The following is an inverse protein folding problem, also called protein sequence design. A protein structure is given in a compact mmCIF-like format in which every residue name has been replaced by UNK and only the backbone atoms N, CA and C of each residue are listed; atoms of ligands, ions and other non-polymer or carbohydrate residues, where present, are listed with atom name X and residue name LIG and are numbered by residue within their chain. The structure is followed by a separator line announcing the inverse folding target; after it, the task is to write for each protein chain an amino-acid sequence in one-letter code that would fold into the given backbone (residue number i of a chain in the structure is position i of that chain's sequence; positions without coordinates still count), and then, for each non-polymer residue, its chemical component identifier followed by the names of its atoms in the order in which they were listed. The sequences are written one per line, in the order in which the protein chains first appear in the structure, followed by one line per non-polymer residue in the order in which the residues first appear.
data_IF_482535074536
#
_entry.id   IF_482535074536
#
_cell.length_a   1.000
_cell.length_b   1.000
_cell.length_c   1.000
_cell.angle_alpha   90.00
_cell.angle_beta   90.00
_cell.angle_gamma   90.00
#
_symmetry.space_group_name_H-M   'P 1'
#
loop_
_entity.id
_entity.type
_entity.pdbx_description
1 polymer ?
#
# COMPACT_ATOMS: atom_id res chain seq x y z
N UNK A 1 -6.40 -1.67 -2.44
CA UNK A 1 -6.41 -0.33 -3.12
C UNK A 1 -5.68 0.56 -4.07
N UNK A 2 -6.04 0.78 -5.36
CA UNK A 2 -5.22 1.44 -6.22
C UNK A 2 -4.46 2.72 -5.73
N UNK A 3 -3.02 3.22 -6.10
CA UNK A 3 -2.60 4.73 -5.64
C UNK A 3 -2.64 4.99 -4.08
N UNK A 4 -2.26 3.28 -3.48
CA UNK A 4 -2.64 3.53 -2.10
C UNK A 4 -1.09 4.98 -1.23
N UNK A 5 -0.22 5.19 -2.18
CA UNK A 5 1.05 6.24 -1.72
C UNK A 5 0.35 7.50 -2.69
N UNK A 6 -1.04 7.77 -3.03
CA UNK A 6 -1.33 9.14 -3.21
C UNK A 6 -2.03 9.81 -2.26
N UNK A 7 -2.67 11.16 -1.98
CA UNK A 7 -3.60 12.01 -1.61
C UNK A 7 -4.87 10.83 -0.97
N UNK A 8 -5.09 10.25 -1.68
CA UNK A 8 -6.62 9.83 -1.28
C UNK A 8 -6.27 8.56 -0.64
N UNK A 9 -5.37 7.73 -1.47
CA UNK A 9 -5.12 6.58 -0.85
C UNK A 9 -4.37 6.74 0.38
N UNK A 10 -3.28 7.66 1.00
CA UNK A 10 -3.46 8.08 2.33
C UNK A 10 -4.13 8.37 3.20
N UNK A 11 -5.03 9.15 3.15
CA UNK A 11 -6.02 9.22 4.18
C UNK A 11 -7.10 8.00 4.26
N UNK A 12 -7.29 7.65 2.75
CA UNK A 12 -7.80 6.38 2.96
C UNK A 12 -7.26 5.08 4.28
N UNK A 13 -6.41 4.91 4.22
CA UNK A 13 -5.33 3.91 5.13
C UNK A 13 -5.77 4.55 6.69
N UNK A 14 -5.46 5.91 6.69
CA UNK A 14 -5.77 6.37 7.92
C UNK A 14 -6.87 6.57 8.45
N UNK A 15 -8.35 6.63 7.96
CA UNK A 15 -9.33 6.35 7.95
C UNK A 15 -9.45 4.96 8.61
N UNK A 16 -9.22 3.64 7.78
CA UNK A 16 -9.36 1.80 8.07
C UNK A 16 -8.29 1.71 9.21
N UNK A 17 -7.57 2.73 9.87
CA UNK A 17 -6.98 2.33 11.28
C UNK A 17 -8.07 2.33 12.01
N UNK A 18 -9.60 2.87 12.30
CA UNK A 18 -9.84 3.35 13.12
C UNK A 18 -11.38 2.12 12.39
N UNK A 19 -11.09 1.17 11.49
CA UNK A 19 -12.40 0.34 11.15
C UNK A 19 -11.76 -0.97 10.83
N UNK A 20 -11.56 -1.57 12.29
CA UNK A 20 -11.70 -2.64 12.62
C UNK A 20 -11.79 -3.76 11.82
N UNK A 21 -12.89 -3.64 11.36
CA UNK A 21 -14.05 -4.73 10.48
C UNK A 21 -13.08 -4.80 8.87
N UNK A 22 -12.81 -4.03 8.50
CA UNK A 22 -12.19 -3.69 7.76
C UNK A 22 -10.17 -4.11 7.15
N UNK A 23 -10.19 -5.35 6.36
CA UNK A 23 -9.03 -5.80 5.97
C UNK A 23 -8.46 -5.39 4.58
N UNK A 24 -7.24 -4.49 4.04
CA UNK A 24 -6.83 -4.31 3.34
C UNK A 24 -6.05 -5.43 2.20
N UNK A 25 -6.89 -6.04 1.30
CA UNK A 25 -6.63 -7.44 0.99
C UNK A 25 -5.62 -6.85 -0.09
N UNK A 26 -5.09 -6.01 -0.85
CA UNK A 26 -4.33 -5.46 -1.51
C UNK A 26 -3.78 -4.02 -1.79
N UNK A 27 -2.00 -3.39 -1.75
CA UNK A 27 -1.77 -1.84 -2.14
C UNK A 27 -1.30 -1.94 -3.63
N UNK A 28 -1.37 -0.96 -4.14
CA UNK A 28 -0.48 -0.47 -5.45
C UNK A 28 0.17 0.40 -4.92
N UNK A 29 1.03 0.75 -5.68
CA UNK A 29 1.73 2.71 -6.55
C UNK A 29 2.28 2.78 -7.59
N UNK A 30 2.53 4.25 -8.08
CA UNK A 30 2.80 4.00 -8.83
C UNK A 30 4.62 3.70 -8.62
N UNK A 31 5.08 5.08 -8.02
CA UNK A 31 6.56 5.52 -8.03
C UNK A 31 6.67 5.48 -6.55
N UNK A 32 6.45 5.70 -5.65
CA UNK A 32 6.67 5.74 -4.40
C UNK A 32 6.73 4.37 -3.33
N UNK A 33 7.99 3.95 -3.88
CA UNK A 33 8.01 2.56 -3.19
C UNK A 33 8.59 2.75 -1.70
N UNK A 34 9.41 3.77 -1.03
CA UNK A 34 9.99 4.02 -0.05
C UNK A 34 8.34 3.91 0.92
N UNK A 35 7.27 4.57 0.23
CA UNK A 35 6.13 4.56 1.30
C UNK A 35 5.03 3.18 0.79
N UNK A 36 5.30 2.75 -0.03
CA UNK A 36 4.22 1.58 -0.62
C UNK A 36 4.78 0.92 0.59
N UNK A 37 6.01 0.66 0.87
CA UNK A 37 7.01 -0.80 1.56
C UNK A 37 6.50 -0.36 2.64
N UNK A 38 6.28 0.52 3.61
CA UNK A 38 6.08 0.77 5.06
C UNK A 38 4.68 0.85 5.00
N UNK A 39 3.79 1.03 3.81
CA UNK A 39 2.40 0.60 4.13
C UNK A 39 2.31 -1.05 3.87
N UNK A 40 2.46 -1.68 3.40
CA UNK A 40 3.02 -3.08 3.52
C UNK A 40 3.22 -3.50 5.00
N UNK A 41 4.32 -3.17 5.26
CA UNK A 41 4.49 -3.60 7.05
C UNK A 41 3.69 -3.47 7.89
N UNK A 42 2.71 -2.06 7.90
CA UNK A 42 1.84 -1.77 8.56
C UNK A 42 0.54 -2.32 8.59
N UNK A 43 -0.75 -2.70 7.03
CA UNK A 43 -1.19 -3.12 6.79
C UNK A 43 -1.09 -5.09 6.62
N UNK A 44 -0.15 -5.20 6.44
CA UNK A 44 0.14 -6.90 5.99
C UNK A 44 -0.83 -7.26 4.60
N UNK A 45 -0.55 -6.87 3.30
CA UNK A 45 -1.87 -6.66 2.45
C UNK A 45 -1.28 -8.18 2.11
N UNK A 46 -2.29 -8.64 1.36
CA UNK A 46 -1.90 -10.36 1.01
C UNK A 46 -1.30 -9.99 -0.73
N UNK A 47 -1.34 -8.78 -1.26
CA UNK A 47 -0.74 -8.93 -2.21
C UNK A 47 -0.64 -7.22 -2.48
N UNK A 48 1.00 -7.22 -3.30
CA UNK A 48 1.39 -5.43 -3.53
C UNK A 48 1.88 -5.49 -5.13
N UNK A 49 1.57 -4.28 -5.25
CA UNK A 49 2.26 -3.91 -6.56
C UNK A 49 2.78 -2.44 -6.80
N UNK A 50 3.52 -1.93 -8.11
CA UNK A 50 4.61 -1.12 -8.34
C UNK A 50 4.90 -1.16 -9.56
N UNK A 51 5.00 0.23 -10.41
CA UNK A 51 5.06 0.06 -11.44
C UNK A 51 6.22 -0.27 -12.58
N UNK A 52 7.28 0.06 -11.30
CA UNK A 52 8.43 -0.42 -11.27
C UNK A 52 9.53 -1.77 -11.01
N UNK A 53 9.61 -2.69 -12.02
CA UNK A 53 10.19 -3.70 -11.99
C UNK A 53 11.38 -4.32 -10.98
N UNK A 54 11.80 -3.35 -10.71
CA UNK A 54 13.45 -3.17 -9.78
C UNK A 54 12.69 -2.44 -8.04
N UNK A 55 11.90 -1.89 -8.33
CA UNK A 55 11.15 -1.57 -6.79
C UNK A 55 10.38 -2.87 -6.25
N UNK A 56 9.49 -3.54 -7.66
CA UNK A 56 8.61 -5.09 -7.45
C UNK A 56 9.51 -5.66 -6.58
N UNK A 57 11.16 -5.74 -7.37
CA UNK A 57 11.50 -7.37 -6.49
C UNK A 57 12.34 -6.98 -5.29
N UNK A 58 12.02 -5.46 -4.99
CA UNK A 58 12.60 -5.33 -3.61
C UNK A 58 11.64 -5.45 -2.87
N UNK A 59 10.57 -5.71 -2.93
CA UNK A 59 9.11 -5.83 -2.16
C UNK A 59 8.57 -7.21 -1.95
N UNK A 60 9.79 -8.16 -2.21
CA UNK A 60 9.61 -9.28 -1.87
C UNK A 60 10.39 -9.83 -0.55
#
# INVERSE_FOLDING_TARGET
MLGSTGSIGTQTLDVLRHLPEFRVYGLSAGSNYDLLKKQIGEVKPQFAWISSAEHAAALR
#
